data_IF_462148037120
#
_entry.id   IF_462148037120
#
_cell.length_a   1.000
_cell.length_b   1.000
_cell.length_c   1.000
_cell.angle_alpha   90.00
_cell.angle_beta   90.00
_cell.angle_gamma   90.00
#
_symmetry.space_group_name_H-M   'P 1'
#
loop_
_entity.id
_entity.type
_entity.pdbx_description
1 polymer ?
#
# COMPACT_ATOMS: atom_id res chain seq x y z
N UNK A 1 22.50 -9.15 -88.82
CA UNK A 1 23.09 -9.76 -87.89
C UNK A 1 23.52 -8.75 -86.55
N UNK A 2 22.39 -8.60 -85.52
CA UNK A 2 21.33 -9.89 -84.90
C UNK A 2 22.33 -9.93 -83.06
N UNK A 3 22.93 -9.43 -82.98
CA UNK A 3 23.77 -9.90 -81.80
C UNK A 3 23.81 -8.74 -80.51
N UNK A 4 23.26 -7.52 -80.34
CA UNK A 4 23.70 -6.67 -79.78
C UNK A 4 23.03 -6.33 -78.48
N UNK A 5 21.59 -6.65 -78.54
CA UNK A 5 20.53 -5.91 -77.93
C UNK A 5 20.25 -6.77 -76.26
N UNK A 6 20.71 -7.86 -76.40
CA UNK A 6 20.47 -8.86 -75.48
C UNK A 6 21.08 -8.86 -74.11
N UNK A 7 22.12 -7.85 -73.92
CA UNK A 7 22.98 -7.63 -72.75
C UNK A 7 22.49 -6.36 -71.49
N UNK A 8 21.55 -5.92 -72.22
CA UNK A 8 21.03 -4.86 -71.07
C UNK A 8 20.03 -5.24 -70.31
N UNK A 9 19.13 -5.93 -70.62
CA UNK A 9 18.07 -6.43 -69.71
C UNK A 9 18.36 -7.19 -68.38
N UNK A 10 18.97 -7.80 -68.77
CA UNK A 10 19.78 -8.58 -67.14
C UNK A 10 20.19 -8.06 -65.56
N UNK A 11 20.82 -6.74 -65.68
CA UNK A 11 21.05 -6.25 -64.99
C UNK A 11 20.30 -5.47 -63.56
N UNK A 12 19.16 -5.13 -64.29
CA UNK A 12 18.37 -4.54 -63.01
C UNK A 12 17.51 -5.87 -62.60
N UNK A 13 17.23 -7.01 -62.82
CA UNK A 13 16.84 -8.04 -62.33
C UNK A 13 17.95 -8.67 -61.30
N UNK A 14 18.84 -8.82 -61.84
CA UNK A 14 20.51 -9.52 -60.65
C UNK A 14 20.52 -8.29 -59.43
N UNK A 15 19.86 -7.28 -59.65
CA UNK A 15 20.01 -6.21 -58.31
C UNK A 15 19.01 -6.54 -57.83
N UNK A 16 18.05 -6.28 -58.25
CA UNK A 16 16.06 -6.37 -57.13
C UNK A 16 16.36 -7.96 -57.28
N UNK A 17 16.82 -9.24 -57.27
CA UNK A 17 16.77 -10.35 -56.59
C UNK A 17 17.99 -10.22 -55.75
N UNK A 18 18.99 -9.42 -55.88
CA UNK A 18 19.82 -9.25 -54.22
C UNK A 18 19.43 -8.34 -53.55
N UNK A 19 18.75 -7.58 -53.95
CA UNK A 19 17.94 -6.63 -53.05
C UNK A 19 17.20 -7.43 -52.27
N UNK A 20 16.29 -8.17 -53.27
CA UNK A 20 14.88 -9.27 -52.11
C UNK A 20 15.74 -10.20 -51.12
N UNK A 21 16.53 -10.85 -51.65
CA UNK A 21 17.56 -11.82 -50.59
C UNK A 21 18.05 -10.97 -49.85
N UNK A 22 18.65 -9.67 -49.32
CA UNK A 22 19.44 -9.11 -48.65
C UNK A 22 18.26 -8.67 -47.49
N UNK A 23 16.78 -8.19 -47.99
CA UNK A 23 15.96 -8.12 -46.51
C UNK A 23 15.34 -9.42 -46.31
N UNK A 24 15.45 -10.30 -46.34
CA UNK A 24 15.53 -11.45 -46.01
C UNK A 24 15.72 -12.31 -44.79
N UNK A 25 16.86 -11.27 -44.51
CA UNK A 25 18.21 -12.00 -43.45
C UNK A 25 17.68 -11.46 -42.24
N UNK A 26 16.79 -9.91 -42.04
CA UNK A 26 16.46 -9.43 -40.46
C UNK A 26 15.62 -9.96 -39.73
N UNK A 27 15.06 -10.61 -40.19
CA UNK A 27 13.85 -11.34 -38.27
C UNK A 27 14.46 -12.44 -37.47
N UNK A 28 15.81 -12.48 -37.14
CA UNK A 28 15.84 -13.87 -36.61
C UNK A 28 17.00 -13.63 -35.66
N UNK A 29 17.01 -12.32 -34.42
CA UNK A 29 17.18 -12.04 -32.98
C UNK A 29 16.29 -11.75 -31.98
N UNK A 30 15.35 -11.90 -31.94
CA UNK A 30 13.92 -11.62 -30.89
C UNK A 30 14.33 -12.61 -29.67
N UNK A 31 14.65 -14.02 -29.44
CA UNK A 31 14.69 -14.48 -28.78
C UNK A 31 16.17 -14.81 -27.72
N UNK A 32 17.21 -14.37 -27.79
CA UNK A 32 18.43 -14.43 -27.03
C UNK A 32 18.48 -13.11 -25.70
N UNK A 33 17.41 -12.32 -25.74
CA UNK A 33 17.01 -11.51 -24.74
C UNK A 33 16.02 -11.93 -24.02
N UNK A 34 14.86 -12.41 -24.30
CA UNK A 34 13.73 -12.98 -23.21
C UNK A 34 13.85 -13.66 -22.25
N UNK A 35 15.18 -14.96 -22.61
CA UNK A 35 15.93 -15.49 -21.82
C UNK A 35 16.53 -15.31 -21.02
N UNK A 36 17.02 -13.89 -21.07
CA UNK A 36 18.09 -12.76 -19.84
C UNK A 36 16.90 -12.77 -19.05
N UNK A 37 15.56 -12.73 -19.23
CA UNK A 37 14.32 -11.93 -18.36
C UNK A 37 13.61 -12.91 -17.50
N UNK A 38 13.99 -14.11 -17.55
CA UNK A 38 13.03 -15.03 -17.71
C UNK A 38 12.59 -16.11 -16.03
N UNK A 39 12.97 -14.73 -15.23
CA UNK A 39 12.92 -15.09 -13.32
C UNK A 39 12.44 -14.03 -13.30
N UNK A 40 11.47 -13.29 -13.63
CA UNK A 40 11.00 -12.10 -12.59
C UNK A 40 9.64 -12.86 -12.34
N UNK A 41 9.83 -12.87 -10.74
CA UNK A 41 8.44 -13.66 -10.52
C UNK A 41 7.31 -13.05 -10.84
N UNK A 42 6.10 -13.80 -11.63
CA UNK A 42 4.72 -12.97 -12.08
C UNK A 42 3.96 -13.53 -10.84
N UNK A 43 3.79 -11.81 -10.34
CA UNK A 43 3.06 -11.69 -8.71
C UNK A 43 1.47 -11.53 -9.45
N UNK A 44 0.76 -12.06 -9.02
CA UNK A 44 -0.65 -12.45 -9.43
C UNK A 44 -1.38 -11.05 -8.77
N UNK A 45 -2.68 -10.71 -9.72
CA UNK A 45 -3.50 -9.44 -9.53
C UNK A 45 -3.78 -9.68 -7.90
N UNK A 46 -4.38 -8.47 -7.43
CA UNK A 46 -4.39 -8.88 -5.68
C UNK A 46 -5.87 -9.73 -5.66
N UNK A 47 -6.86 -9.81 -6.39
CA UNK A 47 -8.05 -10.39 -6.33
C UNK A 47 -7.67 -12.08 -6.79
N UNK A 48 -6.66 -12.10 -7.20
CA UNK A 48 -5.87 -13.78 -7.80
C UNK A 48 -5.41 -14.36 -6.53
N UNK A 49 -4.55 -13.29 -6.11
CA UNK A 49 -3.94 -13.22 -4.81
C UNK A 49 -4.57 -13.53 -3.31
N UNK A 50 -5.43 -12.96 -2.99
CA UNK A 50 -6.53 -12.97 -2.12
C UNK A 50 -7.73 -13.17 -2.82
N UNK A 51 -8.23 -14.16 -3.27
CA UNK A 51 -9.87 -14.55 -3.32
C UNK A 51 -10.53 -14.62 -1.88
N UNK A 52 -11.84 -14.35 -1.68
CA UNK A 52 -12.12 -13.64 -0.82
C UNK A 52 -13.45 -14.23 -0.95
N UNK A 53 -14.58 -14.45 0.46
CA UNK A 53 -15.90 -14.22 0.05
C UNK A 53 -16.56 -13.90 1.94
N UNK A 54 -17.86 -13.35 1.52
CA UNK A 54 -18.37 -12.94 2.55
C UNK A 54 -19.86 -13.15 2.66
N UNK A 55 -19.98 -13.50 3.89
CA UNK A 55 -21.37 -14.26 4.74
C UNK A 55 -21.58 -13.47 5.85
N UNK A 56 -22.82 -13.24 5.64
CA UNK A 56 -23.55 -12.49 6.82
C UNK A 56 -25.22 -13.83 7.66
N UNK A 57 -24.94 -13.73 8.78
CA UNK A 57 -25.24 -14.63 9.50
C UNK A 57 -26.33 -13.83 10.87
N UNK A 58 -27.18 -12.96 10.68
CA UNK A 58 -27.73 -11.91 11.78
C UNK A 58 -26.77 -10.92 11.93
N UNK A 59 -26.11 -11.09 13.13
CA UNK A 59 -25.38 -10.35 13.57
C UNK A 59 -23.77 -10.38 13.17
N UNK A 60 -23.80 -11.57 13.00
CA UNK A 60 -22.49 -11.88 12.44
C UNK A 60 -22.10 -11.23 10.94
N UNK A 61 -20.51 -11.30 10.88
CA UNK A 61 -19.97 -10.77 8.96
C UNK A 61 -19.21 -11.97 9.57
N UNK A 62 -19.08 -12.84 8.57
CA UNK A 62 -17.97 -13.65 8.67
C UNK A 62 -17.03 -13.15 6.95
N UNK A 63 -16.14 -13.21 6.66
CA UNK A 63 -14.92 -12.86 5.82
C UNK A 63 -14.25 -14.22 5.59
N UNK A 64 -14.22 -14.77 4.41
CA UNK A 64 -13.08 -16.00 4.70
C UNK A 64 -12.21 -15.67 3.24
N UNK A 65 -10.85 -15.49 3.66
CA UNK A 65 -9.85 -15.37 2.27
C UNK A 65 -9.33 -16.84 2.16
N UNK A 66 -8.97 -17.23 0.67
CA UNK A 66 -8.24 -18.01 0.41
C UNK A 66 -6.87 -17.93 -0.52
N UNK A 67 -5.92 -17.07 0.44
CA UNK A 67 -4.89 -16.84 -0.12
C UNK A 67 -3.53 -18.16 -1.58
N UNK A 68 -3.54 -17.33 -1.95
CA UNK A 68 -2.65 -18.03 -3.24
C UNK A 68 -1.12 -18.81 -2.55
N UNK A 69 -0.75 -19.23 -3.10
CA UNK A 69 0.84 -19.98 -2.37
C UNK A 69 1.75 -18.94 -2.70
N UNK A 70 2.60 -18.86 -1.16
CA UNK A 70 3.53 -17.96 -1.08
C UNK A 70 2.89 -16.24 -0.95
N UNK A 71 1.37 -16.05 -0.68
CA UNK A 71 0.96 -15.25 -0.80
C UNK A 71 0.66 -15.19 0.99
N UNK A 72 0.46 -13.85 1.77
CA UNK A 72 0.07 -14.16 3.37
C UNK A 72 -0.34 -12.63 3.17
N UNK A 73 -1.98 -12.36 4.44
CA UNK A 73 -2.59 -11.16 5.00
C UNK A 73 -2.21 -10.82 6.13
N UNK A 74 -1.89 -9.30 6.42
CA UNK A 74 -1.30 -9.24 7.63
C UNK A 74 -2.67 -9.11 8.80
N UNK A 75 -2.76 -10.29 9.54
CA UNK A 75 -3.60 -10.26 10.97
C UNK A 75 -4.23 -8.44 11.60
N UNK A 76 -3.17 -7.78 11.48
CA UNK A 76 -3.59 -6.48 11.96
C UNK A 76 -4.23 -5.16 10.87
N UNK A 77 -4.00 -5.84 9.89
CA UNK A 77 -4.53 -5.11 8.83
C UNK A 77 -6.19 -5.24 8.21
N UNK A 78 -6.64 -6.38 8.51
CA UNK A 78 -7.76 -6.90 8.50
C UNK A 78 -8.41 -5.74 9.36
N UNK A 79 -9.92 -4.77 9.06
CA UNK A 79 -10.78 -4.10 9.96
C UNK A 79 -11.93 -3.61 9.03
N UNK A 80 -12.48 -3.43 9.50
CA UNK A 80 -13.64 -2.22 9.34
C UNK A 80 -13.52 -1.44 9.69
N UNK A 81 -14.12 -0.53 8.49
CA UNK A 81 -14.10 1.02 8.39
C UNK A 81 -15.35 1.49 8.36
N UNK A 82 -16.22 2.63 9.25
CA UNK A 82 -17.24 3.55 9.36
C UNK A 82 -16.66 4.85 9.31
N UNK A 83 -17.20 5.65 8.27
CA UNK A 83 -16.19 6.99 8.25
C UNK A 83 -14.71 7.20 9.12
N UNK A 84 -14.65 7.69 10.34
CA UNK A 84 -13.23 7.68 11.47
C UNK A 84 -13.63 6.52 12.06
N UNK A 85 -14.29 6.12 12.69
CA UNK A 85 -14.43 4.92 13.71
C UNK A 85 -13.79 3.66 12.81
N UNK A 86 -13.03 2.95 13.33
CA UNK A 86 -12.01 1.78 12.86
C UNK A 86 -12.70 0.27 13.83
N UNK A 87 -13.41 -0.55 13.42
CA UNK A 87 -13.66 -1.64 14.45
C UNK A 87 -12.76 -2.91 13.38
N UNK A 88 -11.74 -3.47 14.56
CA UNK A 88 -11.27 -4.79 14.75
C UNK A 88 -12.08 -5.75 14.48
N UNK A 89 -11.33 -7.30 13.85
CA UNK A 89 -11.96 -8.47 14.44
C UNK A 89 -12.13 -8.67 15.61
N UNK A 90 -13.04 -9.26 15.40
CA UNK A 90 -13.90 -10.20 16.72
C UNK A 90 -12.81 -11.33 16.72
N UNK A 91 -12.93 -12.20 15.71
CA UNK A 91 -12.00 -13.66 16.23
C UNK A 91 -11.58 -14.24 14.69
N UNK A 92 -10.77 -14.44 14.76
CA UNK A 92 -10.50 -15.21 13.21
C UNK A 92 -9.84 -16.78 13.54
N UNK A 93 -10.06 -17.74 12.65
CA UNK A 93 -10.04 -19.25 12.55
C UNK A 93 -8.69 -19.15 12.91
N UNK A 94 -8.19 -19.06 12.85
CA UNK A 94 -6.42 -18.93 13.17
C UNK A 94 -5.38 -18.16 13.96
N UNK A 95 -4.31 -18.44 14.83
CA UNK A 95 -3.84 -17.72 15.43
C UNK A 95 -2.96 -17.22 14.52
N UNK A 96 -2.37 -17.82 13.40
CA UNK A 96 -1.57 -16.92 12.93
C UNK A 96 -0.33 -17.26 13.04
N UNK A 97 1.23 -16.97 11.98
CA UNK A 97 1.99 -17.26 11.98
C UNK A 97 2.97 -16.23 12.26
N UNK A 98 3.79 -16.11 13.12
CA UNK A 98 4.95 -14.97 13.28
C UNK A 98 6.02 -14.79 12.36
N UNK A 99 6.22 -13.40 11.42
CA UNK A 99 6.88 -13.25 10.56
C UNK A 99 7.51 -11.81 10.48
N UNK A 100 8.82 -12.14 10.24
CA UNK A 100 10.05 -11.12 10.44
C UNK A 100 10.04 -10.48 8.56
N UNK A 101 9.17 -9.28 8.62
CA UNK A 101 9.45 -8.47 6.96
C UNK A 101 10.08 -7.70 7.30
N UNK A 102 10.55 -7.06 6.19
CA UNK A 102 11.54 -5.88 6.56
C UNK A 102 10.66 -3.57 6.51
N UNK A 103 9.40 -4.43 6.11
CA UNK A 103 8.64 -3.30 6.31
C UNK A 103 8.09 -2.90 7.56
N UNK A 104 8.13 -3.76 8.04
CA UNK A 104 7.01 -3.46 9.92
C UNK A 104 7.89 -4.67 10.52
N UNK A 105 8.87 -5.62 10.80
CA UNK A 105 9.33 -5.68 11.72
C UNK A 105 8.82 -7.35 11.81
N UNK A 106 8.64 -7.80 13.01
CA UNK A 106 7.79 -8.65 13.40
C UNK A 106 6.09 -8.70 13.36
N UNK A 107 5.47 -9.19 12.84
CA UNK A 107 3.97 -8.95 12.29
C UNK A 107 3.68 -10.57 12.64
N UNK A 108 1.89 -11.02 12.71
CA UNK A 108 1.38 -12.08 12.64
C UNK A 108 0.32 -12.29 10.79
N UNK A 109 1.14 -12.92 10.47
CA UNK A 109 0.13 -13.54 9.09
C UNK A 109 -0.54 -14.60 9.31
N UNK A 110 -1.04 -14.69 8.12
CA UNK A 110 -1.87 -15.73 7.96
C UNK A 110 -1.90 -15.93 6.12
N UNK A 111 -1.25 -17.19 6.05
CA UNK A 111 -1.32 -18.48 4.62
C UNK A 111 -2.53 -19.02 4.68
N UNK A 112 -2.75 -19.06 3.33
CA UNK A 112 -3.90 -20.20 2.92
C UNK A 112 -5.17 -19.61 3.25
N UNK A 113 -5.88 -20.04 4.06
CA UNK A 113 -7.51 -20.27 4.29
C UNK A 113 -7.13 -19.45 5.66
N UNK A 114 -8.19 -18.49 5.60
CA UNK A 114 -8.38 -17.90 7.13
C UNK A 114 -9.73 -16.79 7.31
N UNK A 115 -10.75 -17.38 8.02
CA UNK A 115 -11.61 -16.46 7.93
C UNK A 115 -11.89 -15.67 9.74
N UNK A 116 -11.94 -14.60 9.19
CA UNK A 116 -12.35 -13.13 10.12
C UNK A 116 -13.73 -13.18 10.80
N UNK A 117 -14.32 -13.00 11.76
CA UNK A 117 -15.29 -12.69 12.54
C UNK A 117 -15.67 -11.18 12.75
N UNK A 118 -16.41 -10.34 12.45
CA UNK A 118 -16.68 -9.00 12.56
C UNK A 118 -18.57 -9.18 13.81
N UNK A 119 -18.47 -8.84 14.54
CA UNK A 119 -19.95 -8.36 15.54
C UNK A 119 -20.26 -6.70 14.42
N UNK A 120 -21.57 -7.05 14.28
CA UNK A 120 -22.14 -5.75 13.32
C UNK A 120 -23.04 -5.19 14.32
N UNK A 121 -23.03 -5.71 15.97
CA UNK A 121 -23.64 -4.92 17.04
C UNK A 121 -22.99 -3.67 17.34
N UNK A 122 -22.16 -3.58 17.14
CA UNK A 122 -20.72 -2.68 17.19
C UNK A 122 -20.65 -1.31 16.19
N UNK A 123 -21.33 -1.51 15.27
CA UNK A 123 -21.13 -0.57 13.54
C UNK A 123 -22.76 0.11 14.02
N UNK A 124 -22.93 1.60 13.08
CA UNK A 124 -23.77 2.25 12.99
C UNK A 124 -24.48 1.81 11.37
N UNK A 125 -26.10 1.35 12.33
CA UNK A 125 -26.73 0.84 10.76
C UNK A 125 -26.91 2.55 10.31
N UNK A 126 -27.14 2.61 8.44
CA UNK A 126 -26.94 3.18 7.68
C UNK A 126 -25.65 4.20 7.59
N UNK A 127 -24.52 3.69 7.90
CA UNK A 127 -23.00 4.25 7.64
C UNK A 127 -22.32 3.18 7.18
N UNK A 128 -21.55 3.88 5.93
CA UNK A 128 -21.22 2.95 4.78
C UNK A 128 -20.20 2.57 5.49
N UNK A 129 -20.21 1.05 5.16
CA UNK A 129 -18.71 0.04 5.89
C UNK A 129 -18.05 -0.77 4.96
N UNK A 130 -16.91 -0.32 5.36
CA UNK A 130 -15.50 -0.47 4.41
C UNK A 130 -14.72 -1.72 5.50
N UNK A 131 -14.35 -2.68 4.04
CA UNK A 131 -13.93 -4.02 4.43
C UNK A 131 -12.24 -3.50 4.40
N UNK A 132 -11.31 -3.15 5.20
CA UNK A 132 -9.78 -2.73 4.88
C UNK A 132 -8.92 -4.42 4.76
N UNK A 133 -8.25 -4.59 4.36
CA UNK A 133 -7.61 -5.63 4.54
C UNK A 133 -6.36 -5.11 3.64
N UNK A 134 -5.03 -6.03 3.61
CA UNK A 134 -3.86 -5.78 3.04
C UNK A 134 -3.02 -7.40 3.38
N UNK A 135 -1.95 -7.60 1.79
CA UNK A 135 -0.99 -8.94 2.08
C UNK A 135 0.09 -8.59 1.55
N UNK A 136 0.93 -9.48 1.37
CA UNK A 136 2.04 -9.28 0.57
C UNK A 136 2.65 -10.69 -0.01
N UNK A 137 3.82 -10.69 -0.87
CA UNK A 137 4.00 -12.02 -1.53
C UNK A 137 5.26 -12.38 -0.68
N UNK A 138 5.70 -13.43 -0.67
CA UNK A 138 7.09 -13.52 -0.22
C UNK A 138 8.31 -13.76 -0.98
N UNK A 139 8.03 -13.54 -2.26
CA UNK A 139 8.58 -12.76 -3.46
C UNK A 139 8.81 -11.18 -3.01
N UNK A 140 8.86 -10.58 -2.17
CA UNK A 140 8.82 -9.48 -1.48
C UNK A 140 7.81 -8.35 -2.19
N UNK A 141 6.92 -8.50 -2.91
CA UNK A 141 5.78 -7.62 -3.15
C UNK A 141 4.60 -7.73 -2.13
N UNK A 142 4.60 -6.04 -1.82
CA UNK A 142 3.25 -5.59 -0.91
C UNK A 142 2.14 -4.94 -1.66
N UNK A 143 1.21 -5.43 -1.20
CA UNK A 143 0.01 -5.16 -2.50
C UNK A 143 -0.35 -3.97 -1.61
N UNK A 144 -1.06 -2.63 -2.10
CA UNK A 144 -1.33 -1.81 -1.19
C UNK A 144 -2.95 -2.31 -0.71
N UNK A 145 -3.28 -1.19 0.68
CA UNK A 145 -4.70 -1.46 1.36
C UNK A 145 -5.82 -1.60 0.96
N UNK A 146 -6.45 -2.70 0.34
CA UNK A 146 -7.51 -2.92 -0.18
C UNK A 146 -8.99 -2.38 0.51
N UNK A 147 -9.86 -1.78 -0.20
CA UNK A 147 -11.55 -1.24 0.44
C UNK A 147 -12.22 -1.91 -0.34
N UNK A 148 -13.25 -2.49 0.00
CA UNK A 148 -14.67 -3.06 -0.36
C UNK A 148 -15.81 -2.88 0.16
N UNK A 149 -16.52 -2.25 -0.25
CA UNK A 149 -17.75 -1.72 0.09
C UNK A 149 -18.58 -2.97 0.47
N UNK A 150 -19.01 -2.63 2.15
CA UNK A 150 -20.02 -4.09 2.21
C UNK A 150 -20.94 -3.69 1.98
N UNK A 151 -22.33 -4.47 1.49
CA UNK A 151 -23.63 -5.02 1.34
C UNK A 151 -23.92 -5.23 2.72
N UNK A 152 -24.43 -4.55 3.88
CA UNK A 152 -24.67 -5.23 5.11
C UNK A 152 -25.95 -4.93 5.16
N UNK A 153 -27.22 -6.35 5.24
CA UNK A 153 -28.09 -6.27 5.66
C UNK A 153 -28.91 -6.11 7.21
N UNK A 154 -29.14 -4.47 7.91
CA UNK A 154 -29.65 -4.07 9.10
C UNK A 154 -30.73 -4.47 9.82
N UNK A 155 -31.47 -5.44 8.76
CA UNK A 155 -32.56 -5.68 8.90
C UNK A 155 -32.39 -7.35 10.02
N UNK A 156 -31.47 -7.74 9.61
CA UNK A 156 -31.16 -8.91 10.13
C UNK A 156 -30.51 -8.75 11.10
N UNK A 157 -29.62 -7.54 11.59
CA UNK A 157 -28.65 -7.79 12.32
C UNK A 157 -29.53 -7.66 14.18
N UNK A 158 -30.98 -6.64 13.81
CA UNK A 158 -32.39 -6.02 14.85
C UNK A 158 -32.28 -7.00 15.13
N UNK A 159 -33.01 -8.75 14.36
CA UNK A 159 -33.82 -9.76 14.88
C UNK A 159 -32.68 -10.57 15.42
N UNK A 160 -31.77 -9.89 15.97
CA UNK A 160 -30.88 -11.32 17.06
C UNK A 160 -31.11 -10.72 18.11
N UNK A 161 -31.97 -11.72 18.95
CA UNK A 161 -32.48 -11.62 20.43
C UNK A 161 -31.44 -11.34 21.56
N UNK A 162 -30.84 -10.34 21.99
CA UNK A 162 -30.12 -10.40 23.30
C UNK A 162 -30.86 -10.97 24.32
N UNK A 163 -30.58 -12.24 24.91
CA UNK A 163 -31.05 -12.69 26.15
C UNK A 163 -30.64 -11.95 27.24
N UNK A 164 -31.58 -10.84 27.62
CA UNK A 164 -31.34 -10.37 28.76
C UNK A 164 -31.91 -10.89 29.99
N UNK A 165 -30.64 -11.17 30.09
CA UNK A 165 -31.15 -11.72 31.74
C UNK A 165 -30.80 -10.75 32.76
N UNK A 166 -32.27 -9.80 33.27
CA UNK A 166 -32.30 -8.93 34.21
C UNK A 166 -31.88 -9.75 35.32
N UNK A 167 -31.24 -9.02 36.22
CA UNK A 167 -31.15 -8.91 37.47
C UNK A 167 -30.81 -8.08 38.45
N UNK A 168 -31.66 -7.48 38.93
CA UNK A 168 -31.77 -5.99 39.65
C UNK A 168 -31.40 -6.85 41.00
N UNK A 169 -30.58 -6.04 41.82
CA UNK A 169 -30.89 -5.59 43.43
C UNK A 169 -29.13 -4.70 43.42
N UNK A 170 -29.32 -3.50 43.84
CA UNK A 170 -29.51 -2.97 45.04
C UNK A 170 -28.33 -2.44 45.67
N UNK A 171 -28.60 -0.98 46.07
CA UNK A 171 -27.87 -0.47 47.18
C UNK A 171 -26.52 -0.22 48.22
N UNK A 172 -26.06 1.37 47.92
CA UNK A 172 -25.42 2.00 49.47
C UNK A 172 -23.82 2.11 49.41
N UNK A 173 -23.76 3.30 48.79
CA UNK A 173 -23.69 4.89 49.78
C UNK A 173 -22.29 4.28 51.00
N UNK A 174 -21.11 4.42 51.06
CA UNK A 174 -20.35 5.33 51.72
C UNK A 174 -19.04 6.19 51.89
N UNK A 175 -18.74 7.40 51.34
CA UNK A 175 -17.60 8.32 51.94
C UNK A 175 -16.51 7.57 52.53
N UNK A 176 -15.33 8.51 52.36
CA UNK A 176 -14.16 8.99 53.24
C UNK A 176 -13.48 10.34 52.21
N UNK A 177 -13.14 11.65 53.25
CA UNK A 177 -12.32 12.25 52.66
C UNK A 177 -10.65 12.28 52.96
N UNK A 178 -9.47 12.81 52.02
CA UNK A 178 -8.30 13.57 52.52
C UNK A 178 -7.84 14.02 51.40
N UNK A 179 -7.88 15.08 50.28
CA UNK A 179 -7.18 16.65 51.18
C UNK A 179 -5.62 16.82 50.22
N UNK A 180 -5.65 18.17 49.43
CA UNK A 180 -4.79 19.11 49.52
C UNK A 180 -3.66 19.08 48.32
N UNK A 181 -4.91 20.26 47.17
CA UNK A 181 -3.67 21.64 47.20
C UNK A 181 -2.38 21.45 46.56
N UNK A 182 -2.31 22.61 45.87
CA UNK A 182 -1.53 23.64 45.32
C UNK A 182 -1.90 24.23 44.43
N UNK A 183 -2.52 25.77 44.27
CA UNK A 183 -2.17 26.54 42.93
C UNK A 183 -0.81 26.88 42.25
N UNK A 184 -0.62 27.42 40.67
CA UNK A 184 -0.61 29.29 40.61
C UNK A 184 -0.52 28.68 38.86
N UNK A 185 -0.93 29.57 38.48
CA UNK A 185 -0.85 30.43 36.92
C UNK A 185 -0.55 31.71 37.57
N UNK A 186 0.70 32.60 36.88
CA UNK A 186 -0.02 32.77 35.98
C UNK A 186 1.05 33.17 34.78
N UNK A 187 1.01 33.58 33.39
CA UNK A 187 1.31 34.11 32.02
C UNK A 187 2.77 34.62 31.73
N UNK A 188 3.51 34.13 30.52
CA UNK A 188 4.14 34.86 29.69
C UNK A 188 3.98 34.30 27.99
N UNK A 189 3.36 34.61 27.47
CA UNK A 189 2.87 35.40 26.26
C UNK A 189 3.98 36.29 26.08
N UNK A 190 4.49 35.19 24.36
CA UNK A 190 5.15 35.55 23.55
C UNK A 190 4.40 34.81 21.79
N UNK A 191 3.23 35.59 21.77
CA UNK A 191 3.10 35.42 20.23
C UNK A 191 2.91 37.11 19.92
N UNK A 192 4.37 37.41 19.70
CA UNK A 192 5.04 38.63 19.57
C UNK A 192 6.29 38.88 18.74
N UNK A 193 6.97 37.92 17.74
CA UNK A 193 8.30 38.35 17.44
C UNK A 193 8.16 38.63 15.66
N UNK A 194 7.12 38.57 14.98
CA UNK A 194 6.60 38.83 13.76
C UNK A 194 6.58 40.04 13.17
N UNK A 195 5.83 40.64 13.79
CA UNK A 195 5.58 42.13 14.14
C UNK A 195 6.50 43.16 14.22
N UNK A 196 7.56 43.59 13.21
CA UNK A 196 8.64 44.50 13.23
C UNK A 196 9.52 43.69 12.44
N UNK A 197 9.94 42.66 12.10
CA UNK A 197 11.38 42.43 10.98
C UNK A 197 10.97 42.97 9.72
N UNK A 198 12.31 43.93 9.44
CA UNK A 198 12.12 44.16 8.04
C UNK A 198 12.40 43.15 7.06
N UNK A 199 11.85 43.03 5.78
CA UNK A 199 11.52 42.08 4.64
C UNK A 199 13.25 41.56 4.46
N UNK A 200 14.17 42.22 4.61
CA UNK A 200 15.60 42.07 4.49
C UNK A 200 15.81 40.88 5.34
N UNK A 201 15.47 41.36 6.49
CA UNK A 201 15.69 40.29 7.57
C UNK A 201 15.27 38.67 7.48
N UNK A 202 14.37 38.62 6.93
CA UNK A 202 13.44 37.17 6.78
C UNK A 202 13.97 37.21 4.92
N UNK A 203 14.55 37.43 3.99
CA UNK A 203 15.51 37.11 3.18
C UNK A 203 16.82 37.07 3.35
N UNK A 204 17.85 37.61 4.35
CA UNK A 204 18.80 37.09 4.46
C UNK A 204 19.17 36.01 5.39
N UNK A 205 17.83 35.14 6.30
CA UNK A 205 17.58 34.09 7.00
C UNK A 205 17.74 33.22 6.30
N UNK A 206 16.39 33.63 5.12
CA UNK A 206 16.06 32.20 4.01
C UNK A 206 17.33 32.21 3.50
N UNK A 207 18.13 33.14 3.05
CA UNK A 207 19.21 33.10 1.89
C UNK A 207 20.32 32.20 2.89
N UNK A 208 20.54 32.59 4.12
CA UNK A 208 21.95 31.74 4.91
C UNK A 208 21.30 30.31 5.33
N UNK A 209 19.90 30.03 5.66
CA UNK A 209 19.57 29.07 5.83
C UNK A 209 19.28 27.78 4.59
N UNK A 210 19.58 28.81 3.11
CA UNK A 210 19.42 27.84 1.97
C UNK A 210 20.55 27.60 1.61
N UNK A 211 21.67 28.36 1.87
CA UNK A 211 23.03 28.17 1.40
C UNK A 211 23.92 27.18 2.63
N UNK A 212 23.30 26.94 3.75
CA UNK A 212 23.75 26.19 4.27
C UNK A 212 22.94 24.89 4.16
N UNK A 213 22.01 24.80 4.06
CA UNK A 213 21.49 23.17 3.20
C UNK A 213 21.99 23.13 1.91
N UNK A 214 23.18 23.63 1.47
CA UNK A 214 23.72 23.55 0.45
C UNK A 214 25.24 23.16 0.82
N UNK A 215 25.79 23.38 1.78
CA UNK A 215 26.84 22.98 2.10
C UNK A 215 26.67 21.73 3.56
N UNK A 216 25.25 20.99 3.21
CA UNK A 216 25.23 19.70 4.19
C UNK A 216 26.24 18.46 3.48
N UNK A 217 26.61 17.20 3.89
CA UNK A 217 27.64 16.87 3.88
C UNK A 217 27.19 15.00 2.52
N UNK A 218 25.49 15.56 2.62
CA UNK A 218 24.73 14.62 2.14
C UNK A 218 24.38 15.02 0.60
N UNK A 219 24.77 16.19 -0.12
CA UNK A 219 25.13 16.78 -0.88
C UNK A 219 26.15 17.02 -1.92
N UNK A 220 27.70 16.49 -1.14
CA UNK A 220 28.74 16.44 -1.65
C UNK A 220 29.27 14.95 -2.36
N UNK A 221 28.51 14.09 -2.62
CA UNK A 221 29.51 12.78 -2.79
C UNK A 221 28.69 12.80 -4.42
N UNK A 222 28.58 13.89 -5.30
CA UNK A 222 27.92 14.08 -6.48
C UNK A 222 28.76 15.14 -6.96
N UNK A 223 29.64 16.02 -6.41
CA UNK A 223 30.52 17.27 -7.03
C UNK A 223 31.64 16.41 -7.78
N UNK A 224 32.05 15.33 -7.27
CA UNK A 224 33.65 14.45 -8.20
C UNK A 224 33.15 14.79 -9.37
N UNK A 225 32.00 14.40 -10.13
CA UNK A 225 32.00 14.47 -11.89
C UNK A 225 31.77 15.51 -12.49
N UNK A 226 31.47 16.43 -12.14
CA UNK A 226 31.44 18.02 -12.69
C UNK A 226 32.89 18.66 -12.96
N UNK A 227 33.91 18.35 -12.05
CA UNK A 227 34.83 18.88 -12.13
C UNK A 227 35.58 18.03 -13.10
N UNK A 228 35.57 17.31 -13.17
CA UNK A 228 36.28 16.45 -14.16
C UNK A 228 36.31 16.64 -15.78
N UNK A 229 35.23 17.27 -15.79
CA UNK A 229 34.63 17.79 -17.61
C UNK A 229 35.28 18.88 -18.10
N UNK A 230 36.03 20.20 -16.88
CA UNK A 230 36.09 21.29 -17.53
C UNK A 230 37.91 21.37 -17.39
N UNK A 231 38.79 20.37 -16.54
CA UNK A 231 39.93 20.24 -16.26
C UNK A 231 40.77 19.03 -17.65
N UNK A 232 39.84 18.43 -18.11
CA UNK A 232 40.53 17.64 -19.46
C UNK A 232 39.88 18.14 -20.38
#
# INVERSE_FOLDING_TARGET
>A
MAWIVSRFSFLPSILISFLVVLLSISSAQAGLLDSLIQDEPKFLPVGEAFPYSIEQQGSQLSVMWDSADEYYLYKKKVHLKQGKQKTKTSQFSEDGILKHDEAFGEVIVFYGQVEATFDLNQLNPNTPTILGFQGCADAGLCYPPQKIELDIDWAAVKASPTNTSSTNTDKTITTTADSKSSTTTPIVENESWIEGKSWLSVVGLFFILGLGLTFTPCVLPMVPILTSIVIG
#
